data_IF_042171162971
#
_entry.id   IF_042171162971
#
_cell.length_a   1.000
_cell.length_b   1.000
_cell.length_c   1.000
_cell.angle_alpha   90.00
_cell.angle_beta   90.00
_cell.angle_gamma   90.00
#
_symmetry.space_group_name_H-M   'P 1'
#
loop_
_entity.id
_entity.type
_entity.pdbx_description
1 polymer ?
#
# COMPACT_ATOMS: atom_id res chain seq x y z
N UNK A 1 -33.25 -42.51 -27.96
CA UNK A 1 -31.83 -41.53 -28.05
C UNK A 1 -31.16 -41.71 -26.66
N UNK A 2 -31.88 -41.63 -25.41
CA UNK A 2 -31.20 -41.90 -24.03
C UNK A 2 -30.25 -43.43 -24.30
N UNK A 3 -30.23 -44.36 -24.10
CA UNK A 3 -28.97 -45.24 -24.42
C UNK A 3 -27.70 -44.69 -25.42
N UNK A 4 -28.01 -43.94 -26.97
CA UNK A 4 -27.48 -43.22 -27.70
C UNK A 4 -26.07 -42.25 -26.33
N UNK A 5 -27.14 -41.70 -25.80
CA UNK A 5 -26.34 -40.43 -25.22
C UNK A 5 -25.33 -41.33 -24.10
N UNK A 6 -26.30 -42.39 -22.96
CA UNK A 6 -25.08 -43.12 -22.28
C UNK A 6 -24.08 -43.98 -23.02
N UNK A 7 -23.77 -44.50 -24.44
CA UNK A 7 -22.78 -44.57 -24.54
C UNK A 7 -21.71 -43.43 -24.62
N UNK A 8 -22.21 -42.43 -25.57
CA UNK A 8 -21.44 -40.97 -25.50
C UNK A 8 -20.68 -40.73 -24.58
N UNK A 9 -21.79 -40.88 -23.41
CA UNK A 9 -21.01 -40.32 -21.96
C UNK A 9 -20.00 -41.33 -21.70
N UNK A 10 -20.15 -42.83 -21.89
CA UNK A 10 -19.51 -43.79 -21.39
C UNK A 10 -17.90 -43.90 -22.26
N UNK A 11 -18.09 -43.47 -23.66
CA UNK A 11 -16.59 -43.59 -24.69
C UNK A 11 -16.21 -42.31 -24.37
N UNK A 12 -16.74 -41.38 -24.06
CA UNK A 12 -16.17 -39.77 -23.60
C UNK A 12 -14.96 -39.78 -22.39
N UNK A 13 -15.71 -40.86 -20.80
CA UNK A 13 -15.48 -41.19 -19.79
C UNK A 13 -13.81 -42.21 -20.19
N UNK A 14 -14.50 -43.14 -20.81
CA UNK A 14 -12.80 -43.72 -21.70
C UNK A 14 -11.84 -43.48 -22.19
N UNK A 15 -12.57 -42.63 -23.03
CA UNK A 15 -11.10 -41.98 -23.62
C UNK A 15 -10.78 -41.05 -22.97
N UNK A 16 -11.31 -40.30 -22.09
CA UNK A 16 -10.67 -39.24 -20.93
C UNK A 16 -9.41 -40.10 -20.27
N UNK A 17 -10.06 -41.16 -19.68
CA UNK A 17 -8.85 -42.58 -18.94
C UNK A 17 -7.54 -42.93 -19.48
N UNK A 18 -8.16 -42.98 -21.14
CA UNK A 18 -7.13 -42.99 -21.90
C UNK A 18 -5.77 -42.05 -22.34
N UNK A 19 -6.20 -41.05 -22.62
CA UNK A 19 -6.06 -39.85 -22.59
C UNK A 19 -4.85 -39.36 -21.16
N UNK A 20 -5.21 -39.84 -20.21
CA UNK A 20 -4.97 -39.20 -18.55
C UNK A 20 -3.59 -40.36 -18.64
N UNK A 21 -3.19 -41.59 -19.29
CA UNK A 21 -2.13 -42.01 -19.19
C UNK A 21 -0.90 -42.01 -20.33
N UNK A 22 -1.37 -41.59 -20.98
CA UNK A 22 -0.55 -40.40 -22.16
C UNK A 22 -0.01 -39.21 -21.56
N UNK A 23 -0.68 -38.19 -21.34
CA UNK A 23 -0.17 -37.45 -20.61
C UNK A 23 0.59 -37.40 -19.18
N UNK A 24 0.28 -38.30 -18.61
CA UNK A 24 1.39 -38.56 -17.36
C UNK A 24 2.51 -39.66 -17.78
N UNK A 25 2.31 -40.05 -18.83
CA UNK A 25 3.98 -40.51 -19.50
C UNK A 25 5.00 -39.42 -19.94
N UNK A 26 4.07 -38.37 -20.41
CA UNK A 26 4.64 -37.72 -21.28
C UNK A 26 5.57 -36.51 -20.12
N UNK A 27 4.72 -36.13 -18.75
CA UNK A 27 4.78 -35.60 -17.57
C UNK A 27 6.16 -36.16 -16.81
N UNK A 28 5.97 -37.43 -17.04
CA UNK A 28 7.29 -38.41 -16.28
C UNK A 28 8.67 -38.00 -17.13
N UNK A 29 8.27 -37.94 -18.39
CA UNK A 29 9.69 -37.99 -19.33
C UNK A 29 10.16 -36.86 -18.98
N UNK A 30 9.35 -35.51 -19.29
CA UNK A 30 9.65 -34.35 -19.25
C UNK A 30 10.32 -33.78 -17.78
N UNK A 31 9.69 -34.79 -16.45
CA UNK A 31 10.29 -34.30 -15.20
C UNK A 31 11.63 -35.00 -15.80
N UNK A 32 12.19 -36.35 -15.83
CA UNK A 32 13.61 -36.85 -15.87
C UNK A 32 14.24 -36.18 -16.92
N UNK A 33 14.30 -35.56 -17.94
CA UNK A 33 14.91 -34.41 -18.93
C UNK A 33 15.53 -33.17 -18.03
N UNK A 34 14.73 -32.51 -17.40
CA UNK A 34 15.05 -31.58 -16.11
C UNK A 34 15.88 -32.50 -14.89
N UNK A 35 15.42 -33.37 -14.30
CA UNK A 35 16.63 -33.77 -13.67
C UNK A 35 17.60 -34.39 -13.76
N UNK A 36 17.70 -34.98 -15.06
CA UNK A 36 19.08 -34.62 -16.18
C UNK A 36 19.69 -33.65 -16.28
N UNK A 37 19.08 -32.36 -16.08
CA UNK A 37 20.06 -30.96 -16.20
C UNK A 37 19.86 -30.66 -17.86
N UNK A 38 18.97 -31.45 -18.99
CA UNK A 38 18.82 -31.19 -19.93
C UNK A 38 17.43 -30.06 -20.02
N UNK A 39 17.79 -28.70 -19.63
CA UNK A 39 17.07 -27.81 -19.37
C UNK A 39 16.24 -27.29 -20.64
N UNK A 40 17.00 -26.86 -21.89
CA UNK A 40 16.46 -26.29 -22.91
C UNK A 40 15.69 -27.46 -23.54
N UNK A 41 16.14 -28.32 -23.61
CA UNK A 41 15.08 -29.31 -24.35
C UNK A 41 14.08 -29.91 -24.01
N UNK A 42 14.10 -29.87 -22.60
CA UNK A 42 12.75 -29.66 -21.76
C UNK A 42 11.66 -28.54 -22.30
N UNK A 43 12.38 -27.50 -21.90
CA UNK A 43 11.39 -26.45 -21.70
C UNK A 43 10.81 -26.48 -23.39
N UNK A 44 11.82 -26.28 -24.28
CA UNK A 44 11.38 -26.68 -25.80
C UNK A 44 10.19 -27.27 -25.79
N UNK A 45 10.14 -28.68 -25.47
CA UNK A 45 9.54 -29.61 -25.70
C UNK A 45 8.12 -29.58 -24.43
N UNK A 46 7.90 -28.85 -23.49
CA UNK A 46 6.96 -27.97 -22.71
C UNK A 46 6.28 -27.14 -23.80
N UNK A 47 6.87 -25.97 -24.48
CA UNK A 47 6.46 -25.37 -25.29
C UNK A 47 5.75 -26.04 -26.54
N UNK A 48 6.13 -27.07 -27.17
CA UNK A 48 5.59 -27.86 -27.87
C UNK A 48 4.39 -28.56 -27.68
N UNK A 49 4.67 -28.92 -26.93
CA UNK A 49 3.50 -30.01 -25.95
C UNK A 49 1.76 -28.74 -25.72
N UNK A 50 2.28 -27.10 -25.04
CA UNK A 50 1.27 -26.57 -25.04
C UNK A 50 0.77 -26.12 -26.36
N UNK A 51 1.28 -25.51 -27.25
CA UNK A 51 0.89 -25.24 -29.15
C UNK A 51 -0.06 -26.47 -29.36
N UNK A 52 0.41 -27.75 -29.09
CA UNK A 52 -0.21 -29.03 -29.17
C UNK A 52 -1.73 -29.23 -28.74
N UNK A 53 -1.66 -28.79 -27.25
CA UNK A 53 -2.79 -29.34 -27.02
C UNK A 53 -3.94 -28.39 -26.91
N UNK A 54 -3.67 -26.77 -27.26
CA UNK A 54 -4.14 -26.14 -27.23
C UNK A 54 -4.60 -26.07 -28.75
N UNK A 55 -4.07 -26.27 -29.65
CA UNK A 55 -4.34 -26.84 -30.95
C UNK A 55 -5.83 -27.61 -30.84
N UNK A 56 -5.68 -28.43 -30.22
CA UNK A 56 -6.58 -29.39 -29.93
C UNK A 56 -7.80 -28.99 -28.70
N UNK A 57 -7.92 -27.96 -28.40
CA UNK A 57 -8.89 -27.29 -27.61
C UNK A 57 -8.53 -28.17 -26.24
N UNK A 58 -7.83 -28.81 -25.57
CA UNK A 58 -7.43 -28.83 -24.81
C UNK A 58 -6.37 -28.27 -23.68
N UNK A 59 -7.60 -26.94 -23.00
CA UNK A 59 -6.78 -25.88 -22.86
C UNK A 59 -6.24 -26.19 -20.83
N UNK A 60 -7.23 -26.82 -20.10
CA UNK A 60 -7.33 -27.75 -18.60
C UNK A 60 -5.79 -28.28 -18.89
N UNK A 61 -5.56 -29.29 -19.59
CA UNK A 61 -4.58 -30.16 -19.98
C UNK A 61 -3.49 -29.34 -20.10
N UNK A 62 -3.47 -28.57 -21.07
CA UNK A 62 -2.10 -27.50 -21.42
C UNK A 62 -1.88 -26.67 -20.60
N UNK A 63 -2.67 -26.35 -19.71
CA UNK A 63 -2.57 -25.18 -18.24
C UNK A 63 -2.19 -25.67 -17.10
N UNK A 64 -2.45 -26.92 -16.77
CA UNK A 64 -1.97 -28.06 -15.43
C UNK A 64 -0.45 -28.32 -16.15
N UNK A 65 -0.17 -28.74 -17.40
CA UNK A 65 1.10 -29.15 -17.79
C UNK A 65 2.09 -27.98 -17.42
N UNK A 66 2.00 -26.86 -18.22
CA UNK A 66 2.39 -25.73 -18.02
C UNK A 66 3.00 -25.65 -16.96
N UNK A 67 1.45 -25.61 -15.95
CA UNK A 67 1.72 -24.88 -14.29
C UNK A 67 2.89 -26.01 -13.26
N UNK A 68 2.55 -26.81 -13.46
CA UNK A 68 3.59 -28.25 -13.02
C UNK A 68 5.00 -28.10 -13.63
N UNK A 69 5.25 -27.63 -15.09
CA UNK A 69 6.28 -27.63 -15.76
C UNK A 69 7.65 -26.41 -14.95
N UNK A 70 6.92 -24.96 -15.03
CA UNK A 70 6.71 -24.44 -14.27
C UNK A 70 7.42 -24.08 -12.85
N UNK A 71 6.81 -25.00 -11.71
CA UNK A 71 6.89 -25.10 -10.64
C UNK A 71 8.12 -26.51 -10.68
N UNK A 72 8.28 -26.94 -11.62
CA UNK A 72 9.20 -28.29 -11.85
C UNK A 72 10.97 -26.98 -12.33
N UNK A 73 10.75 -26.27 -13.14
CA UNK A 73 11.90 -25.75 -13.18
C UNK A 73 11.82 -24.30 -12.46
N UNK A 74 11.52 -24.04 -11.49
CA UNK A 74 11.66 -22.75 -10.05
C UNK A 74 12.61 -23.84 -8.82
N UNK A 75 11.89 -25.12 -9.29
CA UNK A 75 12.88 -26.22 -7.76
C UNK A 75 14.10 -26.33 -8.74
N UNK A 76 14.63 -26.32 -9.57
CA UNK A 76 16.16 -26.73 -10.45
C UNK A 76 16.48 -24.76 -10.61
N UNK A 77 16.41 -23.71 -10.40
CA UNK A 77 16.81 -22.17 -10.48
C UNK A 77 17.19 -21.51 -11.88
N UNK A 78 16.10 -22.41 -12.99
CA UNK A 78 15.61 -22.11 -13.98
C UNK A 78 14.57 -21.04 -14.07
N UNK A 79 14.79 -20.04 -13.92
CA UNK A 79 13.69 -18.77 -13.48
C UNK A 79 13.54 -18.07 -14.99
N UNK A 80 14.17 -18.02 -15.95
CA UNK A 80 13.92 -17.70 -17.54
C UNK A 80 12.61 -18.76 -17.97
N UNK A 81 13.04 -19.81 -17.99
CA UNK A 81 12.02 -21.01 -18.49
C UNK A 81 10.77 -21.38 -17.31
N UNK A 82 10.90 -20.43 -16.08
CA UNK A 82 9.66 -20.90 -15.83
C UNK A 82 8.69 -20.25 -15.84
N UNK A 83 9.21 -18.87 -15.83
CA UNK A 83 9.04 -17.61 -15.97
C UNK A 83 7.76 -17.61 -17.57
N UNK A 84 8.51 -17.88 -18.45
CA UNK A 84 7.98 -18.00 -19.82
C UNK A 84 6.98 -19.07 -19.77
N UNK A 85 6.95 -20.23 -19.10
CA UNK A 85 5.89 -21.28 -18.90
C UNK A 85 5.15 -20.50 -17.73
N UNK A 86 5.01 -19.87 -17.16
CA UNK A 86 4.03 -19.42 -16.81
C UNK A 86 3.46 -18.17 -17.42
N UNK A 87 4.05 -17.05 -18.53
CA UNK A 87 3.36 -16.44 -19.68
C UNK A 87 2.16 -17.54 -20.25
N UNK A 88 2.46 -18.66 -20.08
CA UNK A 88 1.64 -19.64 -21.33
C UNK A 88 0.51 -20.10 -20.34
N UNK A 89 0.64 -20.05 -19.04
CA UNK A 89 -0.53 -20.52 -18.01
C UNK A 89 -1.66 -19.20 -18.10
N UNK A 90 -1.10 -18.09 -18.45
CA UNK A 90 -1.68 -17.03 -18.92
C UNK A 90 -2.97 -16.78 -20.04
N UNK A 91 -1.64 -17.40 -20.60
CA UNK A 91 -1.94 -17.52 -22.38
C UNK A 91 -3.62 -18.18 -22.55
N UNK A 92 -3.17 -19.52 -21.59
CA UNK A 92 -4.28 -20.57 -21.76
C UNK A 92 -5.63 -19.76 -20.83
N UNK A 93 -5.56 -19.27 -19.96
CA UNK A 93 -6.57 -18.64 -19.01
C UNK A 93 -7.12 -17.56 -20.34
N UNK A 94 -6.67 -16.70 -20.97
CA UNK A 94 -7.09 -16.02 -21.90
C UNK A 94 -7.76 -16.33 -22.93
N UNK A 95 -7.06 -17.84 -23.83
CA UNK A 95 -8.05 -18.03 -25.14
C UNK A 95 -9.00 -18.92 -24.68
N UNK A 96 -8.88 -19.32 -23.63
CA UNK A 96 -10.09 -20.32 -22.83
C UNK A 96 -10.97 -19.35 -22.41
N UNK A 97 -11.42 -18.09 -22.33
CA UNK A 97 -12.32 -17.10 -22.02
C UNK A 97 -12.51 -17.62 -20.20
N UNK A 98 -11.20 -18.72 -19.63
CA UNK A 98 -11.75 -18.90 -18.36
C UNK A 98 -11.97 -17.85 -17.20
N UNK A 99 -12.91 -17.95 -16.42
CA UNK A 99 -13.66 -17.14 -15.61
C UNK A 99 -12.62 -17.05 -14.43
N UNK A 100 -12.17 -16.04 -13.73
CA UNK A 100 -11.84 -15.94 -12.33
C UNK A 100 -12.52 -16.94 -10.94
N UNK A 101 -11.40 -17.99 -10.71
CA UNK A 101 -11.85 -19.26 -9.69
C UNK A 101 -10.54 -18.72 -8.29
N UNK A 102 -10.70 -18.97 -7.18
CA UNK A 102 -9.77 -18.98 -6.24
C UNK A 102 -8.78 -19.78 -6.07
N UNK A 103 -8.69 -21.15 -6.93
CA UNK A 103 -7.70 -21.72 -7.05
C UNK A 103 -6.85 -21.37 -8.07
N UNK A 104 -7.19 -20.50 -8.79
CA UNK A 104 -6.37 -20.11 -10.38
C UNK A 104 -5.50 -18.93 -9.91
N UNK A 105 -6.05 -17.89 -8.84
CA UNK A 105 -5.39 -17.11 -8.04
C UNK A 105 -4.06 -17.69 -7.39
N UNK A 106 -4.66 -18.56 -6.61
CA UNK A 106 -3.66 -18.78 -5.38
C UNK A 106 -2.57 -19.92 -6.21
N UNK A 107 -3.01 -20.10 -7.68
CA UNK A 107 -1.58 -20.92 -8.34
C UNK A 107 -0.72 -20.10 -9.07
N UNK A 108 -1.33 -18.74 -9.64
CA UNK A 108 -0.76 -17.92 -10.25
C UNK A 108 0.05 -16.61 -9.19
N UNK A 109 -0.89 -16.68 -7.53
CA UNK A 109 0.38 -16.15 -6.79
C UNK A 109 1.17 -17.12 -6.40
N UNK A 110 1.44 -18.35 -6.57
CA UNK A 110 2.52 -19.23 -6.03
C UNK A 110 3.46 -19.21 -6.74
N UNK A 111 2.94 -19.01 -8.78
CA UNK A 111 4.10 -19.10 -9.49
C UNK A 111 4.74 -17.52 -9.33
N UNK A 112 4.05 -16.72 -9.28
CA UNK A 112 4.59 -15.20 -8.42
C UNK A 112 5.91 -15.08 -7.41
N UNK A 113 5.55 -15.99 -6.28
CA UNK A 113 6.00 -15.81 -5.43
C UNK A 113 7.71 -16.54 -5.60
N UNK A 114 7.61 -17.38 -6.44
CA UNK A 114 8.47 -18.23 -7.05
C UNK A 114 9.72 -17.57 -8.02
N UNK A 115 9.33 -16.77 -9.03
CA UNK A 115 9.63 -15.76 -9.31
C UNK A 115 10.84 -14.87 -8.51
N UNK A 116 12.19 -14.71 -9.58
CA UNK A 116 13.42 -13.58 -9.12
C UNK A 116 12.55 -12.39 -8.71
N UNK A 117 12.80 -11.23 -7.72
CA UNK A 117 11.97 -10.05 -7.07
C UNK A 117 12.38 -9.12 -7.91
N UNK A 118 13.76 -9.19 -8.87
CA UNK A 118 14.36 -8.32 -9.71
C UNK A 118 14.12 -8.25 -10.95
N UNK A 119 13.34 -9.30 -11.67
CA UNK A 119 13.11 -9.50 -12.75
C UNK A 119 12.13 -9.01 -13.53
N UNK A 120 12.35 -8.64 -15.13
CA UNK A 120 11.69 -7.97 -15.44
C UNK A 120 10.37 -8.89 -15.81
N UNK A 121 10.48 -10.28 -16.32
CA UNK A 121 9.14 -11.07 -16.57
C UNK A 121 8.53 -11.35 -15.45
N UNK A 122 8.79 -10.99 -14.00
CA UNK A 122 7.70 -10.82 -12.91
C UNK A 122 7.20 -9.75 -12.69
N UNK A 123 7.26 -8.35 -13.08
CA UNK A 123 6.58 -7.19 -13.36
C UNK A 123 5.63 -7.66 -14.40
N UNK A 124 6.16 -8.22 -15.72
CA UNK A 124 5.29 -8.47 -16.87
C UNK A 124 3.98 -9.56 -16.99
N UNK A 125 4.42 -10.76 -15.73
CA UNK A 125 3.73 -11.65 -15.32
C UNK A 125 2.67 -10.85 -14.46
N UNK A 126 2.76 -9.82 -13.17
CA UNK A 126 1.71 -9.51 -12.80
C UNK A 126 0.90 -8.65 -13.21
N UNK A 127 1.17 -8.28 -14.24
CA UNK A 127 0.77 -6.94 -15.29
C UNK A 127 -0.31 -7.35 -15.77
N UNK A 128 -0.27 -8.95 -16.69
CA UNK A 128 -1.06 -9.88 -17.69
C UNK A 128 -1.91 -10.69 -16.59
N UNK A 129 -1.60 -11.05 -15.29
CA UNK A 129 -2.01 -11.86 -14.65
C UNK A 129 -3.41 -10.80 -14.06
N UNK A 130 -3.12 -9.74 -13.40
CA UNK A 130 -4.08 -8.45 -13.04
C UNK A 130 -4.97 -8.72 -14.24
N UNK A 131 -4.52 -7.74 -15.60
CA UNK A 131 -5.59 -7.59 -16.42
C UNK A 131 -6.72 -8.81 -17.05
N UNK A 132 -6.23 -10.00 -16.66
CA UNK A 132 -6.76 -11.67 -17.26
C UNK A 132 -7.35 -11.18 -15.81
N UNK A 133 -7.62 -11.47 -14.30
CA UNK A 133 -8.21 -11.25 -13.32
C UNK A 133 -9.23 -10.31 -13.41
N UNK A 134 -9.41 -9.07 -14.19
CA UNK A 134 -10.21 -8.28 -13.72
C UNK A 134 -11.24 -8.42 -14.53
N UNK A 135 -11.67 -9.76 -15.47
CA UNK A 135 -12.73 -10.40 -16.50
C UNK A 135 -13.24 -9.80 -17.31
N UNK A 136 -12.42 -8.21 -17.88
CA UNK A 136 -12.85 -7.33 -18.69
C UNK A 136 -13.36 -5.99 -18.41
N UNK A 137 -13.76 -6.05 -16.94
CA UNK A 137 -14.73 -5.41 -16.06
C UNK A 137 -14.30 -3.80 -16.01
N UNK A 138 -13.28 -3.32 -16.83
CA UNK A 138 -12.32 -2.15 -16.47
C UNK A 138 -11.89 -1.83 -15.04
N UNK A 139 -11.99 -2.50 -14.40
CA UNK A 139 -11.41 -2.84 -13.17
C UNK A 139 -9.56 -3.34 -12.72
N UNK A 140 -8.89 -2.66 -11.75
CA UNK A 140 -7.42 -2.91 -11.86
C UNK A 140 -6.85 -3.92 -11.54
N UNK A 141 -7.59 -5.20 -11.57
CA UNK A 141 -7.59 -6.80 -11.61
C UNK A 141 -8.57 -7.25 -10.27
N UNK A 142 -8.39 -8.19 -9.85
CA UNK A 142 -9.29 -9.42 -8.66
C UNK A 142 -8.92 -8.73 -7.38
N UNK A 143 -9.79 -8.35 -6.34
CA UNK A 143 -8.63 -7.92 -4.93
C UNK A 143 -8.56 -8.88 -3.98
N UNK A 144 -8.74 -10.06 -4.17
CA UNK A 144 -7.83 -11.75 -4.08
C UNK A 144 -6.70 -11.26 -4.54
N UNK A 145 -6.16 -11.53 -6.02
CA UNK A 145 -5.36 -11.37 -6.74
C UNK A 145 -4.04 -10.31 -5.69
N UNK A 146 -4.41 -9.20 -5.56
CA UNK A 146 -3.93 -7.91 -5.11
C UNK A 146 -3.85 -8.47 -3.75
N UNK A 147 -4.90 -9.36 -2.93
CA UNK A 147 -4.19 -9.67 -1.35
C UNK A 147 -2.98 -10.89 -1.67
N UNK A 148 -3.01 -11.68 -2.27
CA UNK A 148 -2.48 -12.40 -2.49
C UNK A 148 -0.60 -12.14 -2.65
N UNK A 149 -1.27 -11.55 -3.71
CA UNK A 149 0.69 -10.58 -4.15
C UNK A 149 0.78 -9.44 -2.98
N UNK A 150 -0.09 -8.99 -2.49
CA UNK A 150 0.60 -8.22 -1.12
C UNK A 150 1.18 -8.85 -0.08
N UNK A 151 0.74 -9.98 0.23
CA UNK A 151 1.43 -10.82 1.43
C UNK A 151 2.23 -11.60 1.30
N UNK A 152 2.74 -11.69 -0.11
CA UNK A 152 3.73 -12.31 -0.44
C UNK A 152 4.70 -11.55 -1.16
N UNK A 153 4.96 -10.08 -1.21
CA UNK A 153 5.49 -8.51 -1.59
C UNK A 153 5.65 -8.18 -0.04
N UNK A 154 4.67 -8.10 1.13
CA UNK A 154 5.48 -7.99 2.47
C UNK A 154 6.32 -9.20 3.09
N UNK A 155 6.23 -10.23 3.16
CA UNK A 155 7.16 -11.45 3.30
C UNK A 155 8.98 -10.84 2.81
N UNK A 156 8.70 -10.61 1.60
CA UNK A 156 9.72 -10.19 0.78
C UNK A 156 10.49 -8.75 1.39
N UNK A 157 9.55 -7.98 2.63
CA UNK A 157 9.86 -6.60 2.85
C UNK A 157 10.05 -5.45 1.64
N UNK A 158 9.18 -6.04 0.51
CA UNK A 158 8.70 -4.72 -0.48
C UNK A 158 7.83 -4.26 0.03
N UNK A 159 7.45 -3.40 0.61
CA UNK A 159 6.83 -2.39 1.24
C UNK A 159 5.79 -1.69 0.50
N UNK A 160 6.88 -0.53 -0.59
CA UNK A 160 6.01 0.04 -1.50
C UNK A 160 4.80 -0.74 -2.37
N UNK A 161 5.48 -1.89 -2.73
CA UNK A 161 4.75 -2.04 -3.76
C UNK A 161 3.58 -3.18 -3.48
N UNK A 162 3.62 -3.98 -1.86
CA UNK A 162 2.68 -4.45 -1.16
C UNK A 162 1.76 -3.40 -0.23
N UNK A 163 1.70 -2.27 -0.34
CA UNK A 163 1.00 -1.33 -0.05
C UNK A 163 0.31 -0.86 -1.39
N UNK A 164 0.75 -0.89 -2.29
CA UNK A 164 -0.24 -0.52 -3.35
C UNK A 164 -1.28 -1.53 -3.94
N UNK A 165 -0.50 -3.22 -3.41
CA UNK A 165 -1.57 -4.43 -3.90
C UNK A 165 -2.51 -4.45 -2.81
N UNK A 166 -2.09 -3.88 -1.19
CA UNK A 166 -3.23 -4.10 -0.54
C UNK A 166 -4.30 -2.92 -0.40
N UNK A 167 -3.96 -2.33 -0.91
CA UNK A 167 -4.73 -0.81 -1.26
C UNK A 167 -5.70 -1.47 -2.23
N UNK A 168 -5.48 -2.01 -3.35
CA UNK A 168 -6.46 -3.24 -4.09
C UNK A 168 -6.80 -4.08 -4.16
N UNK A 169 -6.38 -4.25 -2.46
CA UNK A 169 -7.31 -5.64 -1.97
C UNK A 169 -8.52 -5.31 -1.15
N UNK A 170 -9.19 -6.52 -0.41
CA UNK A 170 -10.17 -6.36 0.39
C UNK A 170 -9.73 -6.47 2.02
N UNK A 171 -8.10 -6.96 1.91
CA UNK A 171 -7.40 -6.85 3.17
C UNK A 171 -7.19 -5.72 3.84
N UNK A 172 -7.85 -4.77 4.73
CA UNK A 172 -8.01 -4.07 5.52
C UNK A 172 -6.71 -4.28 7.04
N UNK A 173 -6.78 -5.57 6.92
CA UNK A 173 -6.02 -6.24 8.75
C UNK A 173 -4.68 -6.65 8.19
N UNK A 174 -4.62 -7.24 7.27
CA UNK A 174 -3.26 -7.27 6.51
C UNK A 174 -2.64 -6.21 6.07
N UNK A 175 -3.21 -5.01 5.52
CA UNK A 175 -2.59 -4.08 5.54
C UNK A 175 -2.40 -3.40 6.41
N UNK A 176 -2.67 -3.37 7.39
CA UNK A 176 -2.65 -2.72 8.82
C UNK A 176 -1.40 -2.91 9.51
N UNK A 177 -1.42 -4.07 9.72
CA UNK A 177 -0.07 -5.26 10.05
C UNK A 177 1.19 -5.02 9.17
N UNK A 178 0.95 -4.77 8.20
CA UNK A 178 2.15 -4.13 7.53
C UNK A 178 2.48 -3.41 7.64
N UNK A 179 1.90 -1.90 7.13
CA UNK A 179 1.96 -0.60 7.69
C UNK A 179 2.40 -0.26 9.50
N UNK A 180 2.16 -1.23 10.34
CA UNK A 180 2.74 -0.96 11.72
C UNK A 180 4.34 -1.43 11.31
N UNK A 181 4.46 -2.62 10.91
CA UNK A 181 5.62 -3.32 10.46
C UNK A 181 6.55 -2.13 9.38
N UNK A 182 6.04 -1.72 8.80
CA UNK A 182 6.60 -0.69 7.62
C UNK A 182 7.04 0.20 8.53
N UNK A 183 6.04 1.21 8.86
CA UNK A 183 6.25 2.65 9.72
C UNK A 183 6.98 2.52 11.12
N UNK A 184 7.30 1.47 11.31
CA UNK A 184 8.36 1.18 12.83
C UNK A 184 9.75 0.78 12.18
N UNK A 185 9.89 0.30 11.26
CA UNK A 185 11.08 -0.48 10.24
C UNK A 185 11.26 0.91 9.91
N UNK A 186 11.06 1.67 9.14
CA UNK A 186 11.07 2.11 7.97
C UNK A 186 10.86 3.45 7.96
N UNK A 187 9.91 4.11 8.77
CA UNK A 187 9.30 5.44 9.00
C UNK A 187 10.26 6.14 10.16
N UNK A 188 9.89 7.26 9.82
CA UNK A 188 10.29 8.54 10.95
C UNK A 188 8.86 8.60 12.25
N UNK A 189 9.48 8.43 13.30
CA UNK A 189 8.61 8.61 14.46
C UNK A 189 7.19 9.75 14.84
N UNK A 190 8.26 10.93 13.30
CA UNK A 190 6.66 12.11 13.66
C UNK A 190 5.94 11.98 12.58
N UNK A 191 5.65 10.37 11.80
CA UNK A 191 4.82 9.96 10.64
C UNK A 191 3.74 9.16 11.15
N UNK A 192 4.05 8.36 12.49
CA UNK A 192 3.34 6.98 12.58
C UNK A 192 1.50 6.84 12.44
N UNK A 193 1.08 8.59 12.35
CA UNK A 193 -0.52 9.26 12.46
C UNK A 193 -0.17 8.92 10.82
N UNK A 194 0.52 9.54 10.15
CA UNK A 194 0.94 9.87 8.64
C UNK A 194 0.56 8.84 7.91
N UNK A 195 1.33 7.49 8.41
CA UNK A 195 1.04 6.11 7.25
C UNK A 195 -0.40 5.49 7.06
N UNK A 196 -1.01 5.80 8.47
CA UNK A 196 -2.47 4.95 7.99
C UNK A 196 -3.31 6.12 7.99
N UNK A 197 -3.35 7.40 7.84
CA UNK A 197 -3.77 8.61 7.10
C UNK A 197 -3.85 8.54 5.78
N UNK A 198 -3.02 8.21 5.31
CA UNK A 198 -2.30 8.08 4.05
C UNK A 198 -3.18 6.95 3.55
N UNK A 199 -3.33 5.67 4.27
CA UNK A 199 -3.53 4.33 3.57
C UNK A 199 -5.10 4.67 3.76
N UNK A 200 -5.63 5.00 4.86
CA UNK A 200 -7.25 5.35 5.01
C UNK A 200 -8.44 6.40 3.95
N UNK A 201 -7.38 7.32 3.71
CA UNK A 201 -7.82 8.34 2.72
C UNK A 201 -7.41 7.71 1.31
N UNK A 202 -6.60 7.03 0.99
CA UNK A 202 -6.69 6.19 -0.46
C UNK A 202 -7.62 5.61 -0.63
N UNK A 203 -8.13 4.60 0.65
CA UNK A 203 -8.71 3.41 0.91
C UNK A 203 -10.52 4.04 0.45
N UNK A 204 -10.70 5.66 0.86
CA UNK A 204 -12.12 6.45 0.64
C UNK A 204 -11.95 6.77 -0.68
N UNK A 205 -11.06 7.54 -1.35
CA UNK A 205 -10.54 7.34 -2.78
C UNK A 205 -11.09 6.07 -3.81
N UNK A 206 -10.84 5.11 -3.16
CA UNK A 206 -11.26 3.61 -4.18
C UNK A 206 -13.14 3.18 -3.67
N UNK A 207 -13.62 4.52 -2.92
CA UNK A 207 -15.01 3.73 -2.11
C UNK A 207 -15.31 3.02 -1.51
N UNK A 208 -13.92 2.31 -0.55
CA UNK A 208 -13.33 0.84 -0.04
C UNK A 208 -13.71 1.65 1.34
N UNK A 209 -15.13 2.15 1.62
CA UNK A 209 -15.18 2.73 3.85
C UNK A 209 -15.07 1.06 4.37
N UNK A 210 -15.53 0.09 4.02
CA UNK A 210 -15.18 -1.55 4.82
C UNK A 210 -13.37 -1.25 4.98
N UNK A 211 -12.70 -1.79 4.26
CA UNK A 211 -11.53 -1.69 4.29
C UNK A 211 -10.59 -0.45 5.39
N UNK A 212 -10.64 1.11 4.53
CA UNK A 212 -10.80 1.66 5.43
C UNK A 212 -10.75 1.80 6.79
N UNK A 213 -12.17 1.26 7.52
CA UNK A 213 -12.51 1.47 8.48
C UNK A 213 -11.43 0.27 9.54
N UNK A 214 -11.55 -0.57 8.46
CA UNK A 214 -10.65 -1.85 9.31
C UNK A 214 -9.11 -1.14 10.11
N UNK A 215 -8.87 -0.86 8.56
CA UNK A 215 -7.29 -0.61 8.39
C UNK A 215 -7.21 0.72 10.09
N UNK A 216 -8.09 1.21 9.72
CA UNK A 216 -7.90 2.32 11.04
C UNK A 216 -7.74 1.96 12.29
N UNK A 217 -8.32 0.98 12.72
CA UNK A 217 -8.88 0.43 13.67
C UNK A 217 -7.78 -1.07 14.22
N UNK A 218 -7.46 -1.66 13.32
CA UNK A 218 -6.41 -2.41 13.37
C UNK A 218 -4.69 -1.96 13.42
N UNK A 219 -4.17 -0.66 13.31
CA UNK A 219 -3.33 -0.08 12.86
C UNK A 219 -3.03 0.95 14.45
N UNK A 220 -4.20 1.26 14.75
CA UNK A 220 -4.37 2.56 15.82
C UNK A 220 -4.35 1.39 17.07
N UNK A 221 -4.65 0.10 16.96
CA UNK A 221 -4.67 -0.96 18.28
C UNK A 221 -3.37 -1.58 18.62
N UNK A 222 -2.64 -1.95 17.36
CA UNK A 222 -1.50 -2.62 17.17
C UNK A 222 -0.16 -1.89 17.28
N UNK A 223 -0.31 -0.36 16.91
CA UNK A 223 0.98 0.30 16.45
C UNK A 223 1.83 0.71 18.08
N UNK A 224 2.72 0.46 18.53
CA UNK A 224 3.80 0.20 19.71
C UNK A 224 3.63 1.26 19.87
N UNK A 225 3.63 2.54 19.97
CA UNK A 225 3.53 4.40 19.91
C UNK A 225 2.16 5.00 19.29
N UNK A 226 1.00 4.18 19.27
CA UNK A 226 -0.25 4.66 19.35
C UNK A 226 -0.71 4.29 20.87
N UNK A 227 -0.80 5.07 21.68
CA UNK A 227 -1.91 5.08 23.06
C UNK A 227 -3.13 5.20 22.62
N UNK A 228 -4.17 4.39 23.74
CA UNK A 228 -4.83 3.98 23.76
C UNK A 228 -5.69 4.80 23.16
N UNK A 229 -6.89 4.38 22.52
CA UNK A 229 -7.97 5.70 22.27
C UNK A 229 -9.05 5.06 21.30
N UNK A 230 -10.48 5.82 20.55
CA UNK A 230 -10.04 7.49 21.06
C UNK A 230 -10.66 7.98 22.12
N UNK A 231 -10.58 8.90 22.75
CA UNK A 231 -9.86 10.05 21.49
C UNK A 231 -8.12 10.06 21.59
N UNK A 232 -7.81 9.88 20.68
CA UNK A 232 -6.22 9.81 20.86
C UNK A 232 -5.49 11.17 20.59
N UNK A 233 -4.04 11.42 21.41
CA UNK A 233 -3.07 12.45 21.50
C UNK A 233 -2.91 13.62 20.29
N UNK A 234 -3.07 12.25 19.42
CA UNK A 234 -2.57 13.01 17.55
C UNK A 234 -3.54 13.64 17.33
N UNK A 235 -4.11 14.81 17.11
CA UNK A 235 -5.04 15.37 15.92
C UNK A 235 -5.22 14.60 15.07
N UNK A 236 -4.18 14.53 14.16
CA UNK A 236 -4.61 13.72 12.48
C UNK A 236 -5.08 12.42 13.05
N UNK A 237 -4.86 11.80 13.94
CA UNK A 237 -5.67 10.28 13.75
C UNK A 237 -7.63 10.78 14.34
N UNK A 238 -7.43 11.67 15.18
CA UNK A 238 -8.90 12.07 15.51
C UNK A 238 -9.64 12.27 14.24
N UNK A 239 -8.55 13.32 13.30
CA UNK A 239 -9.49 13.60 12.43
C UNK A 239 -10.00 12.49 11.60
N UNK A 240 -8.68 11.62 11.43
CA UNK A 240 -9.12 10.22 10.26
C UNK A 240 -10.67 9.52 11.21
N UNK A 241 -10.12 9.79 12.65
CA UNK A 241 -11.82 8.62 13.37
C UNK A 241 -13.13 9.34 13.02
N UNK A 242 -13.22 10.74 12.79
CA UNK A 242 -14.21 11.70 12.86
C UNK A 242 -14.34 11.46 11.21
N UNK A 243 -13.60 11.65 10.45
CA UNK A 243 -13.32 11.68 8.70
C UNK A 243 -14.64 10.34 8.62
N UNK A 244 -14.30 8.77 9.17
CA UNK A 244 -14.74 8.25 8.85
C UNK A 244 -15.95 7.57 9.61
N UNK A 245 -16.09 8.35 10.68
CA UNK A 245 -17.64 8.44 10.79
C UNK A 245 -18.64 9.18 10.02
N UNK A 246 -18.34 10.63 9.71
CA UNK A 246 -19.12 11.37 8.39
C UNK A 246 -19.13 10.67 7.51
N UNK A 247 -18.44 9.93 7.00
CA UNK A 247 -18.33 10.12 5.81
C UNK A 247 -19.23 8.09 5.72
N UNK A 248 -19.14 7.41 6.80
CA UNK A 248 -20.48 6.40 6.67
C UNK A 248 -21.67 7.28 7.25
N UNK A 249 -22.10 8.03 8.44
CA UNK A 249 -23.25 8.42 7.92
C UNK A 249 -23.77 9.75 7.24
N UNK A 250 -23.05 10.16 5.96
CA UNK A 250 -23.15 10.71 5.20
C UNK A 250 -23.49 12.42 5.13
N UNK A 251 -22.85 12.91 6.95
CA UNK A 251 -22.57 14.23 7.07
C UNK A 251 -21.84 15.09 6.43
N UNK A 252 -22.41 15.72 5.29
CA UNK A 252 -21.47 16.46 4.80
C UNK A 252 -21.27 18.04 5.49
N UNK A 253 -22.05 18.52 6.49
CA UNK A 253 -21.72 19.77 7.11
C UNK A 253 -20.48 19.01 8.13
N UNK A 254 -20.72 17.53 8.62
CA UNK A 254 -19.27 17.65 9.47
C UNK A 254 -18.12 17.38 8.64
N UNK A 255 -17.94 16.56 7.20
CA UNK A 255 -17.00 16.73 6.72
C UNK A 255 -15.79 18.18 6.50
N UNK A 256 -17.42 19.20 5.90
CA UNK A 256 -16.42 20.31 5.97
C UNK A 256 -16.06 21.31 6.91
N UNK A 257 -16.71 21.11 8.05
CA UNK A 257 -15.93 21.65 9.47
C UNK A 257 -14.40 20.52 10.09
N UNK A 258 -14.27 19.34 9.93
CA UNK A 258 -13.69 18.81 10.13
C UNK A 258 -12.42 18.91 9.43
N UNK A 259 -12.34 19.34 7.89
CA UNK A 259 -11.63 19.56 6.85
C UNK A 259 -11.04 20.92 7.66
N UNK A 260 -11.94 21.99 7.75
CA UNK A 260 -11.27 23.12 8.10
C UNK A 260 -10.51 23.19 9.60
N UNK A 261 -11.16 22.76 10.16
CA UNK A 261 -10.65 23.02 12.12
C UNK A 261 -9.14 21.95 11.96
N UNK A 262 -8.88 21.04 11.11
CA UNK A 262 -7.52 20.56 11.03
C UNK A 262 -6.70 20.91 9.61
N UNK A 263 -7.14 21.74 9.54
CA UNK A 263 -5.69 22.12 8.06
C UNK A 263 -4.58 22.05 8.86
N UNK A 264 -4.07 22.30 9.82
CA UNK A 264 -2.48 22.27 10.72
C UNK A 264 -1.76 21.22 10.16
N UNK A 265 -2.61 19.85 10.73
CA UNK A 265 -2.69 18.37 10.37
C UNK A 265 -2.37 17.83 9.13
N UNK A 266 -3.48 18.16 8.10
CA UNK A 266 -3.24 17.96 6.97
C UNK A 266 -2.60 18.50 6.11
N UNK A 267 -2.09 19.95 6.30
CA UNK A 267 -1.50 20.48 5.24
C UNK A 267 0.39 19.47 5.75
N UNK A 268 0.36 18.48 6.66
CA UNK A 268 1.60 18.07 7.26
C UNK A 268 1.89 16.65 5.34
N UNK A 269 1.09 16.48 4.94
CA UNK A 269 1.18 15.82 3.25
C UNK A 269 0.50 16.48 2.59
N UNK A 270 1.30 17.29 1.42
CA UNK A 270 0.36 18.05 -0.15
C UNK A 270 -0.89 17.27 -0.34
N UNK A 271 -0.89 15.60 -0.49
CA UNK A 271 -1.64 15.13 -1.15
C UNK A 271 -3.20 15.02 -0.18
N UNK A 272 -3.02 15.03 1.02
CA UNK A 272 -4.39 15.14 1.98
C UNK A 272 -5.43 16.11 1.51
N UNK A 273 -5.31 17.05 0.97
CA UNK A 273 -6.52 17.78 0.55
C UNK A 273 -6.61 17.40 -1.03
N UNK A 274 -6.11 17.05 -1.76
CA UNK A 274 -6.38 16.26 -2.82
C UNK A 274 -7.42 15.34 -3.00
N UNK A 275 -6.59 14.32 -2.00
CA UNK A 275 -7.74 13.32 -1.71
C UNK A 275 -8.81 13.06 -0.56
N UNK A 276 -8.98 14.85 0.05
CA UNK A 276 -10.25 15.25 0.61
C UNK A 276 -11.25 15.74 -0.36
N UNK A 277 -11.12 16.24 -1.14
CA UNK A 277 -11.51 16.60 -1.91
C UNK A 277 -11.90 15.38 -3.55
N UNK A 278 -11.38 14.60 -3.32
CA UNK A 278 -11.88 13.71 -4.07
C UNK A 278 -13.02 12.43 -2.99
N UNK A 279 -13.23 12.20 -2.09
CA UNK A 279 -13.91 12.08 -0.85
C UNK A 279 -15.02 12.68 -1.10
N UNK A 280 -14.42 14.44 -1.17
CA UNK A 280 -15.68 14.88 -0.77
C UNK A 280 -16.79 15.03 -2.57
N UNK A 281 -16.11 14.73 -3.94
CA UNK A 281 -17.24 14.48 -4.99
C UNK A 281 -17.87 13.17 -4.72
N UNK A 282 -16.76 11.79 -4.00
CA UNK A 282 -17.76 10.30 -3.87
C UNK A 282 -18.17 10.18 -3.00
N UNK A 283 -18.52 11.04 -1.94
CA UNK A 283 -19.28 10.32 -0.89
C UNK A 283 -20.71 11.23 -0.44
N UNK A 284 -20.25 12.89 -0.78
CA UNK A 284 -21.03 14.25 -0.81
C UNK A 284 -21.43 14.81 -1.70
N UNK A 285 -21.30 14.57 -3.06
CA UNK A 285 -21.64 14.91 -4.30
C UNK A 285 -20.77 16.48 -4.45
N UNK A 286 -19.71 16.81 -3.45
CA UNK A 286 -19.23 18.28 -3.82
C UNK A 286 -18.55 18.50 -5.39
N UNK A 287 -18.57 19.70 -6.20
CA UNK A 287 -18.05 19.78 -7.10
C UNK A 287 -16.62 19.94 -7.02
N UNK A 288 -16.15 19.51 -8.15
CA UNK A 288 -14.31 19.70 -7.82
C UNK A 288 -13.41 21.02 -8.11
N UNK A 289 -12.64 20.88 -6.98
CA UNK A 289 -12.34 22.42 -6.55
C UNK A 289 -11.53 22.62 -8.01
N UNK A 290 -11.36 23.66 -8.48
CA UNK A 290 -10.50 24.32 -9.99
C UNK A 290 -9.23 24.84 -9.21
N UNK A 291 -8.14 24.25 -9.85
CA UNK A 291 -6.81 24.30 -9.45
C UNK A 291 -6.25 24.25 -8.00
N UNK A 292 -4.86 23.57 -7.77
CA UNK A 292 -3.84 23.64 -8.58
C UNK A 292 -3.14 22.28 -8.63
N UNK A 293 -3.06 21.46 -9.27
CA UNK A 293 -2.82 20.15 -9.81
C UNK A 293 -1.12 19.87 -9.57
N UNK A 294 -0.95 19.51 -8.67
CA UNK A 294 0.59 18.66 -7.80
C UNK A 294 0.19 17.13 -8.27
N UNK A 295 -1.19 16.58 -8.45
CA UNK A 295 -1.37 15.35 -8.87
C UNK A 295 -1.09 15.11 -10.83
N UNK A 296 -0.75 16.39 -11.43
CA UNK A 296 -0.57 15.98 -12.41
C UNK A 296 1.01 15.88 -12.52
N UNK A 297 2.06 15.84 -11.61
CA UNK A 297 3.32 15.52 -11.86
C UNK A 297 3.53 13.89 -11.35
N UNK A 298 2.82 13.18 -10.32
CA UNK A 298 2.72 11.97 -9.74
C UNK A 298 1.97 10.95 -10.78
N UNK A 299 0.99 11.47 -11.78
CA UNK A 299 0.65 10.17 -12.10
C UNK A 299 -1.38 10.76 -12.40
N UNK A 300 -1.98 10.69 -13.09
CA UNK A 300 -2.95 10.98 -13.31
C UNK A 300 -3.70 9.88 -12.15
N UNK A 301 -4.49 10.16 -11.41
CA UNK A 301 -5.33 9.29 -11.03
C UNK A 301 -6.89 9.36 -11.86
N UNK A 302 -6.31 8.14 -12.62
CA UNK A 302 -7.77 8.01 -13.35
C UNK A 302 -7.40 7.22 -14.55
N UNK A 303 -5.88 6.93 -14.98
CA UNK A 303 -5.36 6.84 -16.06
C UNK A 303 -4.39 5.55 -16.31
N UNK A 304 -4.69 4.08 -16.98
CA UNK A 304 -4.23 2.95 -16.83
C UNK A 304 -2.60 3.07 -17.67
N UNK A 305 -1.73 3.20 -16.73
CA UNK A 305 -0.85 3.46 -17.23
C UNK A 305 0.05 2.30 -16.45
N UNK A 306 0.67 1.50 -16.93
CA UNK A 306 1.79 0.86 -16.36
C UNK A 306 2.90 1.87 -15.75
N UNK A 307 3.59 1.96 -14.80
CA UNK A 307 4.36 3.28 -14.05
C UNK A 307 5.25 2.37 -12.43
N UNK A 308 5.83 2.23 -12.45
CA UNK A 308 6.58 2.00 -11.35
C UNK A 308 6.33 3.07 -10.36
N UNK A 309 5.96 3.03 -8.60
CA UNK A 309 5.69 3.52 -7.62
C UNK A 309 7.34 4.04 -7.75
N UNK A 310 7.60 5.54 -8.26
CA UNK A 310 8.63 6.59 -7.83
C UNK A 310 8.82 6.23 -6.28
N UNK A 311 9.44 5.48 -5.16
CA UNK A 311 9.35 6.04 -3.78
C UNK A 311 10.57 7.21 -4.00
N UNK A 312 10.03 8.25 -3.68
CA UNK A 312 10.55 9.27 -3.32
C UNK A 312 10.67 9.37 -1.85
N UNK A 313 11.49 8.28 -0.98
CA UNK A 313 13.22 8.29 -0.03
C UNK A 313 13.85 9.06 -0.90
N UNK A 314 14.37 10.15 -0.36
CA UNK A 314 15.84 10.45 -0.35
C UNK A 314 16.76 10.07 0.65
N UNK A 315 17.28 9.10 0.64
CA UNK A 315 18.46 8.80 1.60
C UNK A 315 19.44 9.85 1.34
N UNK A 316 19.53 10.73 2.01
CA UNK A 316 20.91 11.27 1.97
C UNK A 316 22.32 10.57 1.80
N UNK A 317 22.79 10.02 0.92
CA UNK A 317 24.45 9.65 1.23
C UNK A 317 25.40 10.48 1.09
N UNK A 318 26.51 10.86 1.66
CA UNK A 318 27.28 11.73 1.50
C UNK A 318 28.21 11.49 0.14
N UNK A 319 28.41 12.56 -0.23
CA UNK A 319 28.77 12.94 -1.32
C UNK A 319 30.40 12.62 -1.54
N UNK A 320 31.50 11.77 -2.16
CA UNK A 320 32.43 11.41 -2.72
C UNK A 320 33.46 12.85 -2.89
N UNK A 321 34.56 13.13 -2.32
CA UNK A 321 35.43 14.37 -2.26
C UNK A 321 36.46 13.64 -3.79
N UNK A 322 36.70 14.36 -4.76
CA UNK A 322 37.16 13.77 -5.94
C UNK A 322 38.52 13.17 -5.47
N UNK A 323 39.47 12.45 -6.07
CA UNK A 323 40.71 12.01 -5.92
C UNK A 323 41.85 13.02 -7.07
N UNK A 324 42.96 13.65 -6.32
CA UNK A 324 43.80 13.77 -7.44
C UNK A 324 44.68 13.32 -6.79
N UNK A 325 45.66 12.51 -7.62
CA UNK A 325 46.75 11.14 -7.05
C UNK A 325 48.09 12.73 -7.36
N UNK A 326 49.05 12.73 -6.46
CA UNK A 326 50.00 12.11 -7.33
C UNK A 326 51.12 12.63 -5.63
N UNK A 327 52.35 12.10 -5.79
CA UNK A 327 53.72 11.98 -5.23
C UNK A 327 53.80 11.71 -3.75
N UNK A 328 54.25 10.84 -3.09
CA UNK A 328 55.76 10.29 -2.46
C UNK A 328 55.90 11.55 -1.86
N UNK A 329 56.73 11.45 -0.33
CA UNK A 329 57.97 10.84 0.16
C UNK A 329 58.13 12.23 1.80
N UNK A 330 58.37 11.41 2.36
CA UNK A 330 59.62 11.61 3.62
C UNK A 330 59.21 12.40 4.42
N UNK A 331 59.68 11.83 6.05
CA UNK A 331 60.39 11.68 7.16
C UNK A 331 60.28 13.09 7.54
N UNK A 332 60.18 12.90 9.23
CA UNK A 332 60.88 13.09 10.49
C UNK A 332 60.31 14.32 11.32
N UNK A 333 59.77 13.71 12.80
CA UNK A 333 60.07 14.47 14.11
C UNK A 333 59.87 16.09 14.50
N UNK A 334 58.76 15.66 15.22
CA UNK A 334 58.71 16.62 16.21
C UNK A 334 59.23 18.02 16.60
N UNK A 335 58.74 18.09 17.82
CA UNK A 335 58.92 19.48 18.65
C UNK A 335 57.77 20.92 18.59
N UNK A 336 57.44 20.67 19.75
CA UNK A 336 56.91 22.48 20.56
C UNK A 336 58.01 22.99 20.74
N UNK A 337 57.76 24.34 21.35
CA UNK A 337 56.68 25.44 21.70
C UNK A 337 56.55 26.62 21.48
N UNK A 338 55.81 27.12 22.31
CA UNK A 338 55.31 28.67 21.93
C UNK A 338 56.83 29.64 22.48
N UNK A 339 56.48 31.00 22.64
CA UNK A 339 55.54 31.85 22.84
C UNK A 339 55.06 33.27 21.99
N UNK A 340 54.00 33.83 22.41
CA UNK A 340 53.36 35.29 22.24
C UNK A 340 54.61 36.42 21.97
N UNK A 341 54.28 37.41 21.46
CA UNK A 341 52.41 38.60 22.00
C UNK A 341 51.81 39.44 20.94
N UNK A 342 50.85 39.86 21.95
CA UNK A 342 50.23 40.71 21.24
C UNK A 342 50.61 42.21 20.85
N UNK A 343 50.52 43.22 19.60
CA UNK A 343 49.03 44.06 20.76
C UNK A 343 47.71 44.56 19.88
N UNK A 344 46.45 45.16 20.51
CA UNK A 344 45.27 46.30 20.08
C UNK A 344 45.35 46.61 18.82
N UNK A 345 44.15 46.20 18.46
CA UNK A 345 43.39 47.53 17.69
C UNK A 345 41.85 47.48 18.25
N UNK A 346 40.85 48.37 18.69
CA UNK A 346 39.15 48.26 18.94
C UNK A 346 38.66 49.35 18.40
N UNK A 347 37.51 48.97 18.27
CA UNK A 347 36.35 49.62 17.98
C UNK A 347 36.21 50.82 16.60
N UNK A 348 34.88 50.61 15.59
CA UNK A 348 33.61 50.38 16.05
C UNK A 348 32.84 50.55 15.04
N UNK A 349 31.77 50.06 15.40
CA UNK A 349 30.27 50.94 15.42
C UNK A 349 29.54 50.42 16.04
N UNK A 350 28.25 50.63 16.75
CA UNK A 350 27.16 50.82 17.24
C UNK A 350 26.10 51.82 16.94
N UNK A 351 24.73 52.33 16.63
CA UNK A 351 24.32 52.91 17.92
C UNK A 351 22.60 51.67 17.85
N UNK A 352 22.78 52.00 18.96
CA UNK A 352 22.48 52.79 20.79
C UNK A 352 20.59 53.00 20.27
N UNK A 353 20.02 52.78 21.13
CA UNK A 353 19.00 53.68 21.99
C UNK A 353 18.27 53.22 23.15
N UNK A 354 18.91 52.48 24.26
CA UNK A 354 18.05 53.34 25.45
C UNK A 354 17.26 53.13 26.31
N UNK A 355 17.26 52.34 27.70
CA UNK A 355 17.20 52.85 28.88
C UNK A 355 16.04 53.14 29.13
N UNK A 356 15.84 52.54 30.33
CA UNK A 356 16.24 52.65 31.82
C UNK A 356 15.36 51.67 32.95
N UNK A 357 16.07 50.70 33.69
CA UNK A 357 16.48 50.27 34.78
C UNK A 357 16.15 50.37 35.93
N UNK A 358 16.13 49.47 37.15
CA UNK A 358 15.83 49.06 37.98
C UNK A 358 15.65 47.90 39.03
N UNK A 359 16.55 46.88 39.56
CA UNK A 359 16.18 46.56 40.92
C UNK A 359 15.78 45.45 41.07
N UNK A 360 15.94 44.53 41.59
CA UNK A 360 16.51 43.23 42.66
C UNK A 360 14.82 42.21 43.01
N UNK A 361 15.12 41.50 43.44
CA UNK A 361 14.81 40.38 44.25
C UNK A 361 13.37 39.57 44.03
N UNK A 362 13.71 37.99 43.90
CA UNK A 362 12.28 37.34 43.89
C UNK A 362 11.44 36.89 45.83
N UNK A 363 10.39 36.87 45.49
CA UNK A 363 9.75 36.33 46.21
C UNK A 363 8.63 35.03 45.14
N UNK A 364 8.04 34.19 45.94
CA UNK A 364 7.54 33.07 46.47
C UNK A 364 6.29 32.89 45.21
N UNK A 365 5.68 31.84 44.70
CA UNK A 365 4.93 31.33 44.42
C UNK A 365 3.09 32.17 43.84
N UNK A 366 2.58 31.67 43.20
CA UNK A 366 1.54 31.04 42.84
C UNK A 366 1.16 30.51 41.27
N UNK A 367 0.55 29.31 41.68
CA UNK A 367 0.22 28.36 40.75
C UNK A 367 -1.41 29.37 40.04
N UNK A 368 -0.99 29.59 38.66
CA UNK A 368 -2.17 29.53 37.56
C UNK A 368 -2.49 28.09 37.02
N UNK A 369 -3.81 27.48 36.82
CA UNK A 369 -4.30 26.70 36.09
C UNK A 369 -4.82 26.70 34.86
N UNK A 370 -3.75 26.04 33.77
CA UNK A 370 -5.05 26.22 32.69
C UNK A 370 -4.86 26.75 31.26
N UNK A 371 -3.96 26.70 30.53
CA UNK A 371 -3.67 27.21 29.03
C UNK A 371 -4.00 25.56 28.64
N UNK A 372 -5.43 24.85 27.98
CA UNK A 372 -5.52 23.76 27.60
C UNK A 372 -4.78 24.63 26.12
N UNK A 373 -3.74 23.39 25.53
CA UNK A 373 -3.66 23.48 24.57
C UNK A 373 -5.19 23.79 23.25
N UNK A 374 -5.11 24.65 22.11
CA UNK A 374 -6.08 24.89 21.53
C UNK A 374 -6.72 24.15 20.78
N UNK A 375 -5.97 22.60 20.90
CA UNK A 375 -6.40 21.42 20.36
C UNK A 375 -7.47 20.19 21.02
N UNK A 376 -6.88 20.47 22.40
CA UNK A 376 -8.10 19.85 23.48
C UNK A 376 -9.27 20.69 23.36
N UNK A 377 -9.37 21.35 23.21
CA UNK A 377 -10.69 22.35 23.18
C UNK A 377 -11.45 22.27 22.30
N UNK A 378 -10.80 21.76 20.79
CA UNK A 378 -11.82 21.70 19.64
C UNK A 378 -12.14 20.41 19.77
N UNK A 379 -10.98 19.39 20.49
CA UNK A 379 -11.89 17.86 20.55
C UNK A 379 -12.88 17.49 21.58
N UNK A 380 -12.86 18.51 22.65
CA UNK A 380 -13.84 18.45 23.47
C UNK A 380 -15.04 18.77 22.93
N UNK A 381 -15.47 20.03 22.42
CA UNK A 381 -16.10 20.54 21.41
C UNK A 381 -17.17 19.79 20.30
N UNK A 382 -15.64 18.91 19.23
CA UNK A 382 -16.46 17.97 18.80
C UNK A 382 -16.84 16.76 19.10
N UNK A 383 -16.33 16.37 20.11
CA UNK A 383 -16.77 14.95 21.26
C UNK A 383 -18.03 15.18 21.92
N UNK A 384 -18.34 16.21 22.32
CA UNK A 384 -19.88 16.67 22.30
C UNK A 384 -20.81 16.78 21.60
N UNK A 385 -20.63 17.33 20.33
CA UNK A 385 -21.22 17.29 19.35
C UNK A 385 -21.62 16.07 19.02
N UNK A 386 -20.78 14.90 18.98
CA UNK A 386 -20.83 13.53 18.64
C UNK A 386 -21.38 13.01 19.21
N UNK A 387 -21.27 12.94 20.68
CA UNK A 387 -22.10 12.76 21.20
C UNK A 387 -23.98 12.69 21.58
N UNK A 388 -23.75 14.33 21.39
CA UNK A 388 -25.23 14.58 20.99
C UNK A 388 -25.95 13.96 19.78
N UNK A 389 -25.32 13.92 18.53
CA UNK A 389 -25.61 13.80 17.58
C UNK A 389 -25.78 12.15 17.86
N UNK A 390 -25.08 11.24 18.21
CA UNK A 390 -25.52 9.83 18.64
C UNK A 390 -26.12 9.09 19.52
N UNK A 391 -26.55 10.47 20.33
CA UNK A 391 -27.98 9.99 21.20
C UNK A 391 -28.93 10.52 20.72
N UNK A 392 -28.99 11.78 19.91
CA UNK A 392 -30.06 12.39 19.06
C UNK A 392 -30.58 11.30 18.14
N UNK A 393 -29.58 10.51 17.27
CA UNK A 393 -30.24 9.11 16.90
C UNK A 393 -30.60 7.66 17.08
N UNK A 394 -30.01 7.66 18.65
CA UNK A 394 -30.59 6.34 19.22
C UNK A 394 -31.94 6.57 19.68
N UNK A 395 -32.14 7.89 20.45
CA UNK A 395 -33.54 8.48 20.71
C UNK A 395 -34.42 8.92 19.19
N UNK A 396 -34.88 8.00 18.40
CA UNK A 396 -36.00 8.61 18.05
C UNK A 396 -37.26 8.40 18.42
N UNK A 397 -37.62 9.47 19.50
CA UNK A 397 -39.15 9.38 20.00
C UNK A 397 -39.55 10.40 19.53
N UNK A 398 -40.39 10.40 18.98
CA UNK A 398 -41.45 11.29 18.53
C UNK A 398 -42.19 12.76 19.31
N UNK A 399 -41.93 13.40 18.62
CA UNK A 399 -42.76 14.92 18.91
C UNK A 399 -43.47 14.88 20.04
N UNK A 400 -42.85 15.72 21.08
CA UNK A 400 -43.20 16.50 22.36
C UNK A 400 -43.38 17.78 22.12
N UNK A 401 -44.29 18.62 21.87
CA UNK A 401 -44.49 20.18 22.41
C UNK A 401 -43.75 20.35 23.84
N UNK A 402 -42.51 21.08 24.11
CA UNK A 402 -42.66 21.49 25.36
C UNK A 402 -43.23 23.00 25.60
N UNK A 403 -44.48 22.65 26.13
CA UNK A 403 -45.28 24.21 26.52
C UNK A 403 -44.41 24.57 28.23
N UNK A 404 -44.07 25.90 27.68
CA UNK A 404 -43.40 26.77 28.95
C UNK A 404 -44.21 26.57 30.02
N UNK A 405 -43.95 26.34 31.09
CA UNK A 405 -44.50 27.32 32.08
C UNK A 405 -43.67 28.11 33.20
N UNK A 406 -44.35 29.24 32.77
CA UNK A 406 -43.97 30.71 33.62
C UNK A 406 -44.34 30.82 34.96
N UNK A 407 -42.98 30.63 35.88
CA UNK A 407 -42.95 32.15 36.95
C UNK A 407 -42.01 32.04 37.35
#
# INVERSE_FOLDING_TARGET
MAAAAAMAEQESARNGARNRGGVQRVEGKLRASVEKGDYYEAHQMYRTLFFRYTSQSKHAEARELMCSGALLFFSHGQQNSAADLSMLVLESLEKAEVEVADELLENLAKLFSLMDPNSPERVAFVSRALKWSSGGSGKLGHPRLHQLLALTLWKEQNYCESRYHFLHSTDGEGCANMLVEYSTSRGFRSEVDMFVAQAVLQFLCLKNKSSASVVFTTYTQKHPSIEGGPPFVQPLLNFIWFLLLAVDGGKLTVFTVLCEQYQPSLRRDPMYNEYLDRIGQLFFGVPPKQTSSYGGLLGKAGAPGVGAAVCTGQALSPRPLPRGSAVHALLLRGVSPGPGPLPCLQLLFSPCSQNIAGGARAPRGTVVPGALSTGHRIQARFFSFFIVVKYRERHHLNHLQCTVPGR
#
